data_IF_950876162865
#
_entry.id   IF_950876162865
#
_cell.length_a   1.000
_cell.length_b   1.000
_cell.length_c   1.000
_cell.angle_alpha   90.00
_cell.angle_beta   90.00
_cell.angle_gamma   90.00
#
_symmetry.space_group_name_H-M   'P 1'
#
loop_
_entity.id
_entity.type
_entity.pdbx_description
1 polymer ?
#
# COMPACT_ATOMS: atom_id res chain seq x y z
N UNK A 1 -30.02 -0.71 -18.03
CA UNK A 1 -30.70 -0.87 -16.35
C UNK A 1 -29.94 -0.29 -15.66
N UNK A 2 -30.41 0.77 -14.70
CA UNK A 2 -29.39 1.22 -13.44
C UNK A 2 -28.86 0.18 -12.89
N UNK A 3 -27.32 0.03 -11.96
CA UNK A 3 -26.92 -1.00 -11.58
C UNK A 3 -27.65 -0.77 -10.14
N UNK A 4 -27.39 -1.71 -9.65
CA UNK A 4 -28.06 -1.30 -7.85
C UNK A 4 -26.63 -0.84 -7.53
N UNK A 5 -27.34 -0.10 -6.20
CA UNK A 5 -26.12 0.41 -4.76
C UNK A 5 -25.42 -0.87 -4.49
N UNK A 6 -26.06 -2.14 -4.24
CA UNK A 6 -24.75 -3.03 -3.58
C UNK A 6 -23.86 -3.24 -4.57
N UNK A 7 -24.63 -3.37 -6.02
CA UNK A 7 -23.61 -3.65 -6.92
C UNK A 7 -22.20 -2.73 -7.63
N UNK A 8 -23.33 -1.03 -7.18
CA UNK A 8 -21.87 0.02 -7.34
C UNK A 8 -20.72 -0.27 -6.07
N UNK A 9 -21.13 -0.77 -4.72
CA UNK A 9 -20.17 -1.06 -4.08
C UNK A 9 -19.32 -2.03 -4.05
N UNK A 10 -20.13 -3.39 -4.90
CA UNK A 10 -18.84 -4.05 -4.77
C UNK A 10 -18.03 -3.57 -6.24
N UNK A 11 -18.77 -3.04 -7.01
CA UNK A 11 -17.16 -2.69 -8.43
C UNK A 11 -16.53 -1.48 -8.66
N UNK A 12 -17.04 -0.35 -7.49
CA UNK A 12 -16.24 0.70 -7.10
C UNK A 12 -15.94 0.94 -6.25
N UNK A 13 -16.44 0.62 -4.94
CA UNK A 13 -15.70 0.74 -3.45
C UNK A 13 -14.83 -0.62 -3.46
N UNK A 14 -15.23 -1.47 -4.28
CA UNK A 14 -14.57 -3.03 -3.68
C UNK A 14 -14.75 -3.67 -2.48
N UNK A 15 -15.90 -3.37 -1.99
CA UNK A 15 -16.18 -4.11 -1.17
C UNK A 15 -16.76 -5.23 -1.13
N UNK A 16 -16.52 -6.69 -0.08
CA UNK A 16 -17.24 -7.64 -0.30
C UNK A 16 -18.68 -7.78 -0.89
N UNK A 17 -19.10 -8.76 -1.09
CA UNK A 17 -20.64 -8.98 -1.59
C UNK A 17 -21.84 -8.74 -0.26
N UNK A 18 -21.11 -9.43 1.43
CA UNK A 18 -21.38 -9.41 2.00
C UNK A 18 -21.15 -7.81 2.66
N UNK A 19 -20.54 -7.15 2.72
CA UNK A 19 -19.83 -5.80 3.06
C UNK A 19 -20.74 -4.74 2.23
N UNK A 20 -20.94 -5.32 0.77
CA UNK A 20 -21.64 -4.44 0.16
C UNK A 20 -23.15 -4.23 0.37
N UNK A 21 -23.85 -5.71 0.30
CA UNK A 21 -25.20 -5.97 1.15
C UNK A 21 -25.24 -5.26 1.94
N UNK A 22 -24.33 -5.33 3.32
CA UNK A 22 -25.11 -4.69 4.54
C UNK A 22 -25.03 -3.01 4.62
N UNK A 23 -24.14 -2.49 3.51
CA UNK A 23 -23.74 -1.19 3.81
C UNK A 23 -24.96 -0.48 2.99
N UNK A 24 -25.18 -0.80 1.67
CA UNK A 24 -26.20 -0.42 1.12
C UNK A 24 -28.02 -0.64 1.73
N UNK A 25 -28.09 -1.58 2.44
CA UNK A 25 -29.81 -1.23 3.52
C UNK A 25 -29.49 -0.51 4.28
N UNK A 26 -28.38 0.34 4.76
CA UNK A 26 -28.54 1.57 5.85
C UNK A 26 -28.27 2.76 5.46
N UNK A 27 -27.55 2.98 3.73
CA UNK A 27 -27.29 4.22 3.01
C UNK A 27 -28.81 4.90 3.21
N UNK A 28 -28.37 6.47 3.21
CA UNK A 28 -29.61 7.34 2.73
C UNK A 28 -29.84 7.96 1.37
N UNK A 29 -30.68 8.06 1.54
CA UNK A 29 -31.21 8.61 -0.56
C UNK A 29 -29.57 9.91 -0.96
N UNK A 30 -29.65 10.34 -0.07
CA UNK A 30 -28.84 11.89 -0.06
C UNK A 30 -27.08 11.02 0.61
N UNK A 31 -26.93 10.46 0.94
CA UNK A 31 -26.05 9.32 0.81
C UNK A 31 -25.77 8.31 -0.45
N UNK A 32 -26.42 7.76 -1.03
CA UNK A 32 -26.21 7.15 -2.52
C UNK A 32 -25.89 8.24 -3.48
N UNK A 33 -26.78 9.64 -3.26
CA UNK A 33 -26.61 10.45 -4.06
C UNK A 33 -25.09 11.32 -4.06
N UNK A 34 -24.73 11.46 -3.23
CA UNK A 34 -23.43 11.42 -2.90
C UNK A 34 -22.86 10.64 -3.48
N UNK A 35 -23.04 9.26 -3.05
CA UNK A 35 -22.16 8.08 -4.14
C UNK A 35 -22.06 8.22 -5.36
N UNK A 36 -23.09 8.12 -5.96
CA UNK A 36 -23.35 8.43 -7.45
C UNK A 36 -22.43 9.49 -7.72
N UNK A 37 -22.83 10.51 -7.32
CA UNK A 37 -21.97 12.18 -7.83
C UNK A 37 -20.53 11.91 -7.75
N UNK A 38 -19.84 11.47 -6.50
CA UNK A 38 -18.56 10.98 -5.81
C UNK A 38 -17.87 9.75 -7.28
N UNK A 39 -18.72 9.05 -7.82
CA UNK A 39 -18.31 8.04 -8.77
C UNK A 39 -18.70 8.92 -10.09
N UNK A 40 -17.63 9.46 -11.06
CA UNK A 40 -18.04 9.63 -12.40
C UNK A 40 -17.03 10.48 -12.61
N UNK A 41 -15.04 10.81 -12.47
CA UNK A 41 -14.17 11.53 -13.39
C UNK A 41 -13.00 10.07 -14.52
N UNK A 42 -13.68 9.13 -13.95
CA UNK A 42 -12.55 7.90 -14.36
C UNK A 42 -13.68 7.63 -15.84
N UNK A 43 -12.23 7.73 -17.47
CA UNK A 43 -12.68 7.09 -18.39
C UNK A 43 -13.04 5.72 -18.29
N UNK A 44 -13.96 5.16 -18.76
CA UNK A 44 -14.22 3.18 -19.30
C UNK A 44 -12.89 2.63 -19.18
N UNK A 45 -11.76 2.93 -19.46
CA UNK A 45 -10.55 2.91 -20.03
C UNK A 45 -10.19 2.76 -18.91
N UNK A 46 -9.42 3.68 -18.16
CA UNK A 46 -9.16 3.83 -16.95
C UNK A 46 -9.26 3.02 -15.69
N UNK A 47 -10.94 3.05 -16.22
CA UNK A 47 -11.76 2.03 -15.14
C UNK A 47 -11.11 0.48 -15.14
N UNK A 48 -11.20 -0.16 -16.75
CA UNK A 48 -10.73 -1.74 -16.57
C UNK A 48 -8.79 -1.28 -16.74
N UNK A 49 -8.66 -0.62 -16.72
CA UNK A 49 -6.88 -0.63 -16.72
C UNK A 49 -6.50 -1.03 -15.19
N UNK A 50 -7.57 0.11 -14.39
CA UNK A 50 -7.32 -0.01 -12.83
C UNK A 50 -7.77 -1.66 -12.42
N UNK A 51 -8.89 -2.05 -12.84
CA UNK A 51 -9.16 -3.45 -12.82
C UNK A 51 -8.31 -4.40 -12.90
N UNK A 52 -7.93 -4.09 -14.39
CA UNK A 52 -6.84 -5.45 -14.41
C UNK A 52 -5.35 -5.68 -13.76
N UNK A 53 -5.15 -4.13 -13.36
CA UNK A 53 -3.77 -4.05 -12.37
C UNK A 53 -4.54 -4.66 -10.97
N UNK A 54 -5.32 -4.12 -10.45
CA UNK A 54 -5.72 -4.74 -9.13
C UNK A 54 -5.80 -6.74 -9.25
N UNK A 55 -6.04 -7.13 -10.14
CA UNK A 55 -5.67 -8.57 -10.61
C UNK A 55 -4.40 -8.95 -10.34
N UNK A 56 -3.81 -8.27 -11.60
CA UNK A 56 -1.90 -8.34 -11.57
C UNK A 56 -1.36 -8.17 -10.21
N UNK A 57 -1.53 -7.07 -9.62
CA UNK A 57 -1.07 -7.11 -7.95
C UNK A 57 -1.57 -8.14 -7.36
N UNK A 58 -2.68 -8.19 -7.07
CA UNK A 58 -3.38 -9.96 -6.55
C UNK A 58 -2.89 -11.06 -6.88
N UNK A 59 -2.45 -11.23 -8.16
CA UNK A 59 -1.61 -12.41 -8.56
C UNK A 59 -0.47 -12.56 -8.04
N UNK A 60 0.26 -11.26 -8.09
CA UNK A 60 1.73 -11.01 -7.44
C UNK A 60 1.77 -11.65 -6.14
N UNK A 61 0.76 -10.74 -5.33
CA UNK A 61 0.24 -11.05 -4.27
C UNK A 61 0.79 -12.08 -3.22
N UNK A 62 0.30 -12.98 -4.05
CA UNK A 62 -0.71 -14.89 -3.79
C UNK A 62 0.53 -15.75 -4.25
N UNK A 63 1.36 -14.96 -5.39
CA UNK A 63 2.25 -15.71 -5.84
C UNK A 63 1.75 -16.74 -7.15
N UNK A 64 0.46 -16.00 -7.34
CA UNK A 64 -0.36 -16.76 -8.52
C UNK A 64 0.62 -16.14 -9.87
N UNK A 65 1.19 -15.18 -9.65
CA UNK A 65 2.20 -14.51 -11.05
C UNK A 65 3.34 -14.61 -10.77
N UNK A 66 4.35 -14.67 -11.37
CA UNK A 66 5.83 -14.68 -11.61
C UNK A 66 6.07 -13.28 -11.84
N UNK A 67 5.37 -12.57 -11.91
CA UNK A 67 5.65 -11.09 -12.51
C UNK A 67 5.87 -10.42 -10.92
N UNK A 68 6.98 -9.26 -11.01
CA UNK A 68 7.37 -8.30 -10.16
C UNK A 68 6.35 -6.86 -10.09
N UNK A 69 6.24 -6.64 -8.55
CA UNK A 69 5.69 -4.70 -8.13
C UNK A 69 7.17 -4.13 -8.44
N UNK A 70 6.93 -3.20 -9.01
CA UNK A 70 7.83 -2.01 -8.47
C UNK A 70 7.07 -0.64 -7.80
N UNK A 71 7.10 -0.57 -6.53
CA UNK A 71 6.24 1.40 -6.45
C UNK A 71 7.14 2.03 -6.37
N UNK A 72 6.99 2.95 -7.04
CA UNK A 72 7.62 4.58 -7.01
C UNK A 72 6.72 5.70 -7.03
N UNK A 73 7.51 6.61 -6.09
CA UNK A 73 6.65 8.26 -5.99
C UNK A 73 7.47 8.79 -5.02
N UNK A 74 6.73 9.50 -4.40
CA UNK A 74 7.40 10.53 -3.59
C UNK A 74 6.96 10.02 -1.82
N UNK A 75 7.48 11.18 -1.28
CA UNK A 75 7.57 10.12 0.19
C UNK A 75 5.53 10.32 0.85
N UNK A 76 5.18 11.84 0.06
CA UNK A 76 3.79 12.21 0.20
C UNK A 76 3.60 12.75 -1.12
N UNK A 77 2.29 13.06 -1.00
CA UNK A 77 1.87 13.90 -2.24
C UNK A 77 1.69 15.34 -1.94
N UNK A 78 1.81 16.74 -2.43
CA UNK A 78 1.86 18.16 -2.16
C UNK A 78 1.08 18.86 -3.09
N UNK A 79 0.97 20.09 -2.85
CA UNK A 79 -0.16 20.83 -3.85
C UNK A 79 1.06 21.83 -3.98
N UNK A 80 2.09 21.58 -4.27
CA UNK A 80 3.04 22.53 -5.25
C UNK A 80 4.17 22.21 -5.91
N UNK A 81 3.21 20.34 -6.33
CA UNK A 81 4.22 19.67 -6.90
C UNK A 81 3.29 19.31 -8.25
N UNK A 82 4.28 19.30 -9.13
CA UNK A 82 3.95 18.77 -11.18
C UNK A 82 4.44 16.92 -10.90
N UNK A 83 3.50 16.19 -11.16
CA UNK A 83 3.36 14.66 -11.22
C UNK A 83 3.93 14.11 -12.58
N UNK A 84 3.82 15.01 -13.24
CA UNK A 84 3.45 14.49 -15.04
C UNK A 84 4.88 13.81 -15.12
N UNK A 85 5.87 14.67 -15.16
CA UNK A 85 7.47 13.73 -15.75
C UNK A 85 7.82 12.68 -14.42
N UNK A 86 7.11 12.52 -13.64
CA UNK A 86 6.88 11.12 -12.86
C UNK A 86 6.16 10.00 -13.14
N UNK A 87 5.38 10.01 -13.92
CA UNK A 87 4.43 9.45 -14.31
C UNK A 87 4.65 9.16 -15.90
N UNK A 88 5.47 10.16 -16.89
CA UNK A 88 6.40 10.00 -17.91
C UNK A 88 7.09 8.70 -17.63
N UNK A 89 7.81 8.92 -16.76
CA UNK A 89 9.12 7.75 -15.74
C UNK A 89 8.34 6.26 -15.26
N UNK A 90 7.26 6.02 -14.55
CA UNK A 90 6.67 4.87 -15.05
C UNK A 90 6.04 4.85 -16.09
N UNK A 91 5.73 4.96 -17.12
CA UNK A 91 5.31 4.66 -18.23
C UNK A 91 6.35 4.23 -19.22
N UNK A 92 7.21 4.90 -19.45
CA UNK A 92 8.33 4.45 -19.82
C UNK A 92 9.10 3.12 -18.98
N UNK A 93 9.19 3.27 -18.14
CA UNK A 93 9.62 1.78 -17.06
C UNK A 93 8.87 0.97 -17.11
N UNK A 94 7.74 0.76 -17.42
CA UNK A 94 6.52 -0.23 -18.03
C UNK A 94 6.73 -0.58 -19.36
N UNK A 95 7.26 0.41 -20.18
CA UNK A 95 7.17 -0.19 -21.59
C UNK A 95 8.40 -0.79 -21.46
N UNK A 96 9.58 -0.33 -20.51
CA UNK A 96 10.74 -1.23 -20.62
C UNK A 96 11.12 -2.62 -19.49
N UNK A 97 9.87 -3.20 -19.21
CA UNK A 97 9.88 -3.92 -18.40
C UNK A 97 8.23 -4.85 -18.57
N UNK A 98 7.97 -5.14 -19.62
CA UNK A 98 6.28 -5.71 -19.84
C UNK A 98 6.23 -7.08 -18.26
N UNK A 99 7.42 -7.80 -18.26
CA UNK A 99 7.11 -8.43 -16.97
C UNK A 99 6.90 -8.63 -15.53
N UNK A 100 6.60 -6.68 -15.40
CA UNK A 100 7.19 -6.23 -14.15
C UNK A 100 5.38 -5.29 -14.51
N UNK A 101 4.81 -5.19 -13.01
CA UNK A 101 4.03 -3.48 -12.51
C UNK A 101 4.67 -2.97 -12.18
N UNK A 102 4.80 -1.67 -13.12
CA UNK A 102 5.57 -0.44 -12.45
C UNK A 102 4.59 0.61 -11.80
N UNK A 103 4.19 0.90 -10.48
CA UNK A 103 3.16 1.49 -9.83
C UNK A 103 3.57 2.90 -9.17
N UNK A 104 2.32 4.18 -8.99
CA UNK A 104 2.39 4.95 -8.63
C UNK A 104 2.43 4.76 -7.16
N UNK A 105 3.11 5.60 -5.98
CA UNK A 105 3.38 5.55 -4.62
C UNK A 105 2.67 6.84 -4.45
N UNK A 106 1.04 6.76 -4.36
CA UNK A 106 0.44 8.09 -4.19
C UNK A 106 -0.30 8.35 -2.83
N UNK A 107 0.58 8.33 -2.11
CA UNK A 107 0.66 8.54 -0.57
C UNK A 107 -0.19 10.15 -0.39
N UNK A 108 -1.84 9.97 -0.38
CA UNK A 108 -2.51 11.05 0.20
C UNK A 108 -2.93 11.19 1.83
N UNK A 109 -2.29 10.71 2.66
CA UNK A 109 -2.09 10.29 3.92
C UNK A 109 -1.02 10.13 4.88
N UNK A 110 -0.66 10.56 6.05
CA UNK A 110 0.49 11.10 6.69
C UNK A 110 0.08 9.95 8.39
N UNK A 111 0.75 9.54 8.16
CA UNK A 111 0.57 9.10 9.98
C UNK A 111 1.25 9.78 10.86
N UNK A 112 0.94 10.57 12.13
CA UNK A 112 1.51 11.12 12.85
C UNK A 112 1.13 10.99 14.25
N UNK A 113 2.33 10.88 15.41
CA UNK A 113 2.07 10.68 16.65
C UNK A 113 1.62 11.82 17.46
N UNK A 114 2.07 13.62 16.64
CA UNK A 114 1.83 14.70 16.93
C UNK A 114 1.14 15.20 16.93
N UNK A 115 1.24 16.54 16.32
CA UNK A 115 1.29 17.85 15.51
C UNK A 115 1.86 17.87 14.15
N UNK A 116 1.22 18.30 13.15
CA UNK A 116 1.74 18.68 11.84
C UNK A 116 1.04 18.34 11.33
N UNK A 117 1.08 18.66 9.79
CA UNK A 117 0.79 18.14 8.09
C UNK A 117 0.20 16.92 8.44
N UNK A 118 -1.17 16.07 7.69
CA UNK A 118 -1.35 15.23 7.69
C UNK A 118 -2.22 14.82 6.52
N UNK A 119 -1.55 15.10 5.57
CA UNK A 119 -1.84 14.93 4.37
C UNK A 119 -2.70 15.58 3.49
N UNK A 120 -2.61 15.71 2.52
CA UNK A 120 -3.86 16.38 1.30
C UNK A 120 -5.48 15.87 1.47
N UNK A 121 -5.20 14.46 2.02
CA UNK A 121 -6.47 14.07 2.14
C UNK A 121 -8.09 14.70 3.47
N UNK A 122 -6.85 15.14 4.23
CA UNK A 122 -7.17 15.69 5.82
C UNK A 122 -7.38 16.94 5.40
N UNK A 123 -6.51 18.00 4.55
CA UNK A 123 -6.21 19.36 4.38
C UNK A 123 -8.09 20.11 3.93
N UNK A 124 -7.25 20.99 3.55
CA UNK A 124 -8.55 21.81 2.67
C UNK A 124 -9.21 21.26 1.83
N UNK A 125 -10.59 21.90 1.54
CA UNK A 125 -11.49 21.03 0.43
C UNK A 125 -10.09 21.48 -1.12
N UNK A 126 -9.20 22.30 -1.47
CA UNK A 126 -8.60 22.39 -2.39
C UNK A 126 -7.61 21.35 -2.56
N UNK A 127 -7.09 21.03 -1.22
CA UNK A 127 -6.04 19.91 -1.29
C UNK A 127 -6.32 18.64 -1.42
N UNK A 128 -7.89 17.96 -1.13
CA UNK A 128 -8.61 17.23 -1.35
C UNK A 128 -8.85 17.06 -2.82
N UNK A 129 -9.46 18.15 -3.50
CA UNK A 129 -9.40 18.01 -4.65
C UNK A 129 -7.75 18.13 -5.87
N UNK A 130 -6.84 18.31 -5.42
CA UNK A 130 -5.85 18.32 -5.44
C UNK A 130 -5.59 16.70 -6.17
N UNK A 131 -5.59 16.39 -4.36
CA UNK A 131 -5.14 14.64 -4.54
C UNK A 131 -6.56 14.07 -5.20
N UNK A 132 -7.56 13.85 -5.76
CA UNK A 132 -8.09 13.51 -6.79
C UNK A 132 -7.51 13.64 -8.03
N UNK A 133 -7.38 15.10 -8.13
CA UNK A 133 -6.78 15.71 -9.80
C UNK A 133 -5.64 14.61 -9.76
N UNK A 134 -4.81 14.73 -9.06
CA UNK A 134 -3.54 13.55 -9.28
C UNK A 134 -3.62 12.11 -9.50
N UNK A 135 -4.62 11.18 -8.81
CA UNK A 135 -5.23 10.15 -8.77
C UNK A 135 -6.25 10.26 -10.21
N UNK A 136 -7.14 10.51 -10.45
CA UNK A 136 -7.32 10.64 -12.22
C UNK A 136 -6.59 10.87 -13.09
N UNK A 137 -5.22 11.72 -12.91
CA UNK A 137 -4.59 11.66 -14.40
C UNK A 137 -3.33 10.37 -13.96
N UNK A 138 -3.58 10.23 -13.06
CA UNK A 138 -2.13 8.57 -12.75
C UNK A 138 -3.42 7.62 -13.80
N UNK A 139 -4.69 7.40 -13.09
CA UNK A 139 -5.82 6.13 -13.41
C UNK A 139 -5.94 6.65 -14.92
N UNK A 140 -6.02 7.70 -15.62
CA UNK A 140 -6.26 7.79 -17.11
C UNK A 140 -5.13 8.01 -17.81
N UNK A 141 -3.89 7.34 -17.49
CA UNK A 141 -2.53 7.00 -17.72
C UNK A 141 -2.39 5.28 -18.04
N UNK A 142 -3.69 4.91 -17.18
CA UNK A 142 -3.26 3.82 -16.70
C UNK A 142 -2.74 3.03 -15.68
N UNK A 143 -1.72 3.84 -15.16
CA UNK A 143 -1.16 3.41 -14.04
C UNK A 143 -1.55 3.24 -12.65
N UNK A 144 -1.17 1.77 -12.13
CA UNK A 144 -1.23 1.46 -11.03
C UNK A 144 -1.43 2.22 -9.49
N UNK A 145 -2.11 2.37 -8.83
CA UNK A 145 -1.85 3.46 -7.93
C UNK A 145 -2.01 2.88 -6.22
N UNK A 146 -1.11 2.73 -5.71
CA UNK A 146 -0.86 2.16 -4.22
C UNK A 146 -0.92 3.58 -3.17
N UNK A 147 -1.44 3.12 -2.30
CA UNK A 147 -1.27 4.60 -1.32
C UNK A 147 -1.54 3.48 0.20
N UNK A 148 -0.86 4.52 1.12
CA UNK A 148 -1.13 4.19 2.32
C UNK A 148 -2.40 5.26 3.38
N UNK A 149 -2.78 3.64 3.83
CA UNK A 149 -4.16 3.87 4.36
C UNK A 149 -3.78 3.85 5.87
N UNK A 150 -4.42 5.32 6.16
CA UNK A 150 -3.90 5.61 7.86
C UNK A 150 -5.22 5.54 8.73
N UNK A 151 -6.29 5.37 8.04
CA UNK A 151 -7.61 5.19 8.72
C UNK A 151 -8.65 4.66 7.69
N UNK A 152 -9.96 3.75 8.68
CA UNK A 152 -10.63 2.96 7.62
C UNK A 152 -12.10 3.74 7.02
N UNK A 153 -12.04 4.93 6.89
CA UNK A 153 -12.82 6.14 6.17
C UNK A 153 -12.38 6.16 5.05
N UNK A 154 -11.08 6.47 4.58
CA UNK A 154 -10.41 6.24 3.31
C UNK A 154 -10.32 5.48 1.90
N UNK A 155 -10.89 4.08 2.30
CA UNK A 155 -10.78 3.25 1.85
C UNK A 155 -12.59 3.45 0.86
N UNK A 156 -13.01 3.84 1.36
CA UNK A 156 -14.48 4.51 0.83
C UNK A 156 -14.31 6.06 -0.16
N UNK A 157 -13.30 6.52 -0.05
CA UNK A 157 -12.73 7.33 -1.11
C UNK A 157 -12.21 7.32 -2.06
N UNK A 158 -11.25 6.68 -1.43
CA UNK A 158 -10.23 6.18 -2.74
C UNK A 158 -9.98 5.11 -3.06
N UNK A 159 -10.74 4.21 -2.58
CA UNK A 159 -10.55 2.68 -3.46
C UNK A 159 -11.15 3.02 -5.01
N UNK A 160 -11.87 3.62 -5.33
CA UNK A 160 -12.25 4.04 -6.37
C UNK A 160 -11.35 4.10 -7.68
N UNK A 161 -9.64 4.70 -7.85
CA UNK A 161 -8.73 5.41 -7.98
C UNK A 161 -7.81 4.22 -7.98
N UNK A 162 -7.86 3.01 -6.42
CA UNK A 162 -6.51 2.53 -6.69
C UNK A 162 -6.47 1.24 -7.56
N UNK A 163 -5.70 0.68 -7.32
CA UNK A 163 -4.78 -0.39 -7.79
C UNK A 163 -4.45 -1.58 -6.29
N UNK A 164 -3.93 -1.12 -5.63
CA UNK A 164 -3.83 -1.43 -4.04
C UNK A 164 -3.65 -0.51 -2.92
N UNK A 165 -3.19 -1.38 -1.41
CA UNK A 165 -3.17 -0.50 -0.67
C UNK A 165 -2.18 -0.92 0.06
N UNK A 166 -1.61 -0.46 1.28
CA UNK A 166 -0.71 -0.69 2.39
C UNK A 166 -1.07 -0.29 3.47
N UNK A 167 -1.16 -0.80 4.83
CA UNK A 167 -1.06 -0.17 6.25
C UNK A 167 0.29 0.08 6.17
N UNK A 168 0.79 1.05 7.23
CA UNK A 168 2.09 1.76 7.71
C UNK A 168 2.47 0.63 8.95
N UNK A 169 3.57 1.18 9.02
CA UNK A 169 4.77 0.51 10.35
C UNK A 169 3.84 1.18 11.26
N UNK A 170 2.79 2.03 12.11
CA UNK A 170 2.32 2.64 12.89
C UNK A 170 0.93 1.87 13.62
N UNK A 171 0.45 1.43 11.91
CA UNK A 171 -0.70 1.20 12.13
C UNK A 171 -0.94 -0.06 11.61
N UNK A 172 -0.01 -1.56 11.88
CA UNK A 172 0.04 -2.14 11.46
C UNK A 172 -0.62 -2.94 12.73
N UNK A 173 -0.26 -2.60 13.79
CA UNK A 173 -0.99 -3.24 15.21
C UNK A 173 -2.49 -2.98 15.04
N UNK A 174 -3.54 -2.13 14.11
CA UNK A 174 -4.36 -1.39 14.45
C UNK A 174 -5.41 -2.30 14.09
N UNK A 175 -5.81 -3.37 15.34
CA UNK A 175 -6.95 -4.24 15.22
C UNK A 175 -8.55 -3.59 14.14
N UNK A 176 -8.38 -2.22 14.17
CA UNK A 176 -9.85 -1.80 13.74
C UNK A 176 -9.63 -1.48 12.18
N UNK A 177 -8.37 -1.51 12.14
CA UNK A 177 -7.66 -0.53 10.62
C UNK A 177 -7.62 -2.43 9.60
N UNK A 178 -6.77 -2.89 10.25
CA UNK A 178 -6.84 -4.39 10.06
C UNK A 178 -8.16 -5.50 9.39
N UNK A 179 -8.76 -5.03 10.22
CA UNK A 179 -10.15 -5.59 10.19
C UNK A 179 -10.64 -5.09 8.94
N UNK A 180 -11.06 -3.75 8.91
CA UNK A 180 -11.17 -3.10 7.80
C UNK A 180 -11.01 -3.71 6.63
N UNK A 181 -9.53 -3.94 5.98
CA UNK A 181 -9.38 -4.68 4.75
C UNK A 181 -9.72 -5.73 4.50
N UNK A 182 -9.89 -6.59 5.41
CA UNK A 182 -10.78 -7.58 5.06
C UNK A 182 -11.86 -7.83 4.49
N UNK A 183 -13.03 -6.58 4.55
CA UNK A 183 -14.61 -5.68 3.54
C UNK A 183 -14.11 -5.41 2.63
N UNK A 184 -12.94 -5.77 1.83
CA UNK A 184 -12.49 -4.96 0.90
C UNK A 184 -11.85 -6.11 -0.47
N UNK A 185 -12.43 -5.93 -1.32
CA UNK A 185 -11.60 -7.30 -2.13
C UNK A 185 -10.37 -6.55 -3.47
N UNK A 186 -10.20 -5.48 -2.75
CA UNK A 186 -8.13 -5.12 -3.30
C UNK A 186 -6.69 -5.25 -2.70
N UNK A 187 -6.49 -5.41 -3.31
CA UNK A 187 -5.07 -6.06 -3.10
C UNK A 187 -3.96 -5.11 -2.02
N UNK A 188 -3.99 -5.76 -0.90
CA UNK A 188 -3.71 -5.24 0.46
C UNK A 188 -2.02 -5.29 0.61
N UNK A 189 -1.00 -4.88 1.23
CA UNK A 189 0.19 -4.53 1.75
C UNK A 189 0.31 -4.54 2.62
N UNK A 190 0.90 -5.82 4.19
CA UNK A 190 1.49 -5.19 5.37
C UNK A 190 2.89 -5.03 6.02
N UNK A 191 2.85 -3.82 6.18
CA UNK A 191 4.30 -3.93 6.22
C UNK A 191 4.56 -3.92 8.12
N UNK A 192 5.45 -4.42 7.76
CA UNK A 192 6.55 -4.95 9.23
C UNK A 192 6.54 -3.33 10.69
N UNK A 193 5.96 -3.60 11.50
CA UNK A 193 5.90 -2.89 12.69
C UNK A 193 7.73 -2.43 13.14
N UNK A 194 7.70 -1.44 13.29
CA UNK A 194 9.13 -1.01 13.98
C UNK A 194 9.56 -1.42 15.06
N UNK A 195 9.29 -2.38 15.80
CA UNK A 195 9.95 -3.66 16.53
C UNK A 195 10.42 -4.70 15.91
N UNK A 196 9.99 -4.82 14.77
CA UNK A 196 10.58 -5.76 14.01
C UNK A 196 9.65 -6.91 14.39
N UNK A 197 9.00 -7.38 15.12
CA UNK A 197 8.14 -8.66 15.53
C UNK A 197 7.54 -8.94 14.51
N UNK A 198 7.94 -10.02 13.73
CA UNK A 198 7.42 -10.78 11.99
C UNK A 198 5.91 -11.53 12.71
N UNK A 199 5.11 -11.74 14.08
CA UNK A 199 3.99 -12.27 14.66
C UNK A 199 3.16 -11.31 14.39
N UNK A 200 3.43 -9.76 14.60
CA UNK A 200 2.50 -8.69 14.23
C UNK A 200 2.29 -8.82 12.86
N UNK A 201 2.82 -8.77 11.66
CA UNK A 201 2.57 -9.24 10.48
C UNK A 201 2.09 -10.40 10.21
N UNK A 202 2.16 -11.47 10.78
CA UNK A 202 1.30 -12.83 10.61
C UNK A 202 0.13 -12.76 11.11
N UNK A 203 -0.31 -12.04 12.61
CA UNK A 203 -1.75 -11.68 13.08
C UNK A 203 -2.88 -10.86 11.50
N UNK A 204 -1.67 -9.81 11.41
CA UNK A 204 -2.41 -8.91 9.94
C UNK A 204 -2.92 -9.49 9.41
N UNK A 205 -2.16 -10.71 8.82
CA UNK A 205 -2.54 -11.14 7.51
C UNK A 205 -3.91 -12.28 7.44
N UNK A 206 -3.43 -13.08 8.38
CA UNK A 206 -4.36 -13.57 9.02
C UNK A 206 -5.89 -12.65 10.04
N UNK A 207 -5.80 -11.47 10.26
CA UNK A 207 -6.57 -10.54 10.33
C UNK A 207 -7.89 -10.12 9.24
N UNK A 208 -6.57 -9.99 8.15
CA UNK A 208 -7.45 -9.51 6.69
C UNK A 208 -7.84 -10.65 6.03
N UNK A 209 -7.26 -11.93 6.04
CA UNK A 209 -7.97 -12.89 5.24
C UNK A 209 -9.62 -13.65 6.32
N UNK A 210 -9.83 -13.42 7.27
CA UNK A 210 -10.46 -13.69 8.09
C UNK A 210 -11.46 -13.70 7.46
N UNK A 211 -12.58 -14.43 7.58
CA UNK A 211 -13.97 -14.57 7.10
C UNK A 211 -14.77 -14.21 8.28
N UNK A 212 -15.44 -12.93 8.75
CA UNK A 212 -16.22 -12.82 9.93
C UNK A 212 -17.78 -13.50 9.99
N UNK A 213 -18.06 -14.43 8.47
CA UNK A 213 -19.64 -14.57 8.64
C UNK A 213 -19.51 -16.20 9.40
N UNK A 214 -18.30 -17.06 9.64
CA UNK A 214 -18.31 -18.10 9.79
C UNK A 214 -18.67 -18.21 11.71
N UNK A 215 -18.43 -17.19 12.19
CA UNK A 215 -19.08 -16.31 13.81
C UNK A 215 -18.21 -17.58 14.95
N UNK A 216 -16.99 -17.77 14.25
CA UNK A 216 -15.66 -18.65 14.93
C UNK A 216 -14.92 -18.18 15.68
N UNK A 217 -15.47 -17.09 16.30
CA UNK A 217 -14.61 -16.31 17.22
C UNK A 217 -13.30 -15.33 16.64
N UNK A 218 -13.33 -15.53 15.12
CA UNK A 218 -12.13 -14.56 14.32
C UNK A 218 -13.00 -13.20 14.31
N UNK A 219 -13.37 -12.70 15.26
CA UNK A 219 -14.32 -11.53 15.11
C UNK A 219 -13.50 -10.48 14.33
N UNK A 220 -13.64 -9.97 12.93
CA UNK A 220 -13.17 -8.70 12.57
C UNK A 220 -14.23 -7.79 12.91
N UNK A 221 -13.49 -7.12 13.56
CA UNK A 221 -14.68 -5.98 14.40
C UNK A 221 -14.24 -4.50 13.01
N UNK A 222 -15.23 -4.45 12.14
CA UNK A 222 -15.39 -4.07 11.18
C UNK A 222 -16.13 -2.69 11.14
N UNK A 223 -16.29 -1.98 12.83
CA UNK A 223 -17.17 -0.82 13.08
C UNK A 223 -17.04 -0.26 14.09
N UNK A 224 -17.30 0.82 14.42
CA UNK A 224 -17.81 1.83 15.71
C UNK A 224 -18.99 1.46 15.97
N UNK A 225 -19.26 0.94 16.98
CA UNK A 225 -20.84 1.41 17.32
C UNK A 225 -20.63 2.31 18.58
N UNK A 226 -20.95 3.19 16.93
CA UNK A 226 -21.66 4.92 18.13
C UNK A 226 -22.76 4.25 18.94
N UNK A 227 -23.51 4.74 19.50
CA UNK A 227 -24.82 4.57 20.73
C UNK A 227 -25.34 6.28 20.19
N UNK A 228 -26.61 6.64 20.20
CA UNK A 228 -27.20 7.81 20.12
C UNK A 228 -26.77 8.69 21.17
N UNK A 229 -27.02 9.67 21.84
CA UNK A 229 -27.11 9.93 22.95
C UNK A 229 -27.98 9.93 23.80
N UNK A 230 -29.46 9.97 22.91
CA UNK A 230 -30.96 9.78 23.16
C UNK A 230 -31.34 8.22 23.06
N UNK A 231 -30.56 7.61 23.20
CA UNK A 231 -30.86 6.12 22.73
C UNK A 231 -29.45 5.28 23.08
N UNK A 232 -28.62 5.18 24.25
CA UNK A 232 -27.91 4.68 24.79
C UNK A 232 -28.05 2.85 24.21
N UNK A 233 -27.47 2.26 23.80
CA UNK A 233 -27.49 1.12 23.68
C UNK A 233 -28.29 0.38 22.59
N UNK A 234 -29.04 1.39 21.49
CA UNK A 234 -28.61 1.71 20.21
C UNK A 234 -27.58 1.26 19.31
N UNK A 235 -27.56 0.64 18.65
CA UNK A 235 -26.36 0.64 17.54
C UNK A 235 -26.62 1.40 16.44
N UNK A 236 -25.66 2.98 16.08
CA UNK A 236 -25.97 3.50 14.93
C UNK A 236 -25.54 3.09 13.73
N UNK A 237 -24.33 1.90 13.87
CA UNK A 237 -23.80 1.91 12.62
C UNK A 237 -23.38 0.38 12.85
N UNK A 238 -23.61 -0.65 11.77
CA UNK A 238 -23.54 -1.64 11.64
C UNK A 238 -22.26 -2.62 11.83
N UNK A 239 -22.10 -3.73 12.55
CA UNK A 239 -20.89 -4.44 12.50
C UNK A 239 -20.62 -5.21 11.31
N UNK A 240 -19.93 -4.77 10.34
CA UNK A 240 -19.82 -5.22 8.55
C UNK A 240 -19.43 -7.18 9.23
N UNK A 241 -19.90 -7.66 8.11
CA UNK A 241 -19.25 -8.94 7.70
C UNK A 241 -19.12 -9.26 6.80
N UNK A 242 -17.87 -9.81 6.42
CA UNK A 242 -16.96 -10.05 5.47
C UNK A 242 -16.47 -11.31 5.25
N UNK A 243 -15.97 -11.33 4.30
CA UNK A 243 -15.44 -12.59 3.24
C UNK A 243 -14.39 -13.12 3.60
N UNK A 244 -13.20 -12.15 3.84
CA UNK A 244 -12.23 -12.05 4.31
C UNK A 244 -11.53 -12.03 2.51
N UNK A 245 -10.52 -10.87 2.72
CA UNK A 245 -9.48 -10.55 1.82
C UNK A 245 -8.13 -11.68 1.64
N UNK A 246 -8.17 -12.76 0.54
CA UNK A 246 -6.76 -13.07 0.76
C UNK A 246 -5.58 -12.43 -0.76
N UNK A 247 -5.62 -11.30 -0.82
CA UNK A 247 -4.92 -10.97 -2.12
C UNK A 247 -4.01 -9.95 -1.12
N UNK A 248 -3.12 -10.79 -0.25
CA UNK A 248 -2.65 -9.99 0.53
C UNK A 248 -0.57 -9.88 0.69
N UNK A 249 -0.46 -8.95 0.53
CA UNK A 249 1.38 -8.96 0.49
C UNK A 249 2.02 -8.56 1.71
N UNK A 250 3.34 -8.78 1.83
CA UNK A 250 4.26 -8.40 2.98
C UNK A 250 4.86 -6.81 2.73
N UNK A 251 5.28 -6.07 3.36
CA UNK A 251 6.51 -5.20 2.91
C UNK A 251 7.39 -5.15 4.37
N UNK A 252 8.67 -5.26 3.93
CA UNK A 252 9.95 -5.90 4.45
C UNK A 252 10.60 -3.95 4.63
N UNK A 253 10.58 -3.30 5.33
CA UNK A 253 10.86 -2.36 5.50
C UNK A 253 12.05 -1.72 6.78
N UNK A 254 12.58 -2.88 7.59
CA UNK A 254 13.48 -2.59 8.75
C UNK A 254 12.98 -2.30 10.17
N UNK A 255 13.38 -2.76 10.75
CA UNK A 255 13.16 -2.58 12.55
C UNK A 255 14.06 -1.67 13.69
N UNK A 256 13.83 -1.54 14.47
CA UNK A 256 14.26 -0.43 15.26
C UNK A 256 15.35 -1.24 15.93
N UNK A 257 16.82 -0.93 15.75
CA UNK A 257 17.89 -1.51 16.32
C UNK A 257 18.62 -0.82 17.48
N UNK A 258 18.72 -1.32 18.37
CA UNK A 258 19.99 -0.63 19.22
C UNK A 258 20.60 0.49 19.02
N UNK A 259 20.80 1.86 19.31
CA UNK A 259 21.71 2.66 18.78
C UNK A 259 23.50 2.63 18.54
N UNK A 260 23.65 1.75 19.83
CA UNK A 260 25.07 1.16 20.44
C UNK A 260 25.94 0.05 19.60
N UNK A 261 24.76 -0.82 18.55
CA UNK A 261 25.42 -1.77 18.15
C UNK A 261 26.18 -1.75 16.97
N UNK A 262 27.40 -2.31 16.77
CA UNK A 262 28.28 -1.83 15.32
C UNK A 262 27.32 -2.19 13.83
N UNK A 263 27.77 -1.29 12.61
CA UNK A 263 27.52 -1.07 11.53
C UNK A 263 27.40 -2.51 10.93
N UNK A 264 28.44 -3.74 11.38
CA UNK A 264 28.49 -5.06 11.02
C UNK A 264 26.98 -6.18 11.61
N UNK A 265 27.07 -5.24 12.88
CA UNK A 265 25.52 -5.96 13.68
C UNK A 265 24.45 -5.73 13.05
N UNK A 266 24.53 -4.57 12.81
CA UNK A 266 23.37 -3.42 12.43
C UNK A 266 23.22 -4.68 11.06
N UNK A 267 23.64 -4.91 10.03
CA UNK A 267 23.64 -5.61 8.79
C UNK A 267 23.11 -7.11 8.82
N UNK A 268 24.00 -7.54 10.08
CA UNK A 268 23.53 -8.91 9.96
C UNK A 268 22.18 -9.10 10.98
N UNK A 269 21.89 -8.65 11.68
CA UNK A 269 20.49 -8.43 12.29
C UNK A 269 19.33 -7.73 10.87
N UNK A 270 19.63 -6.90 10.32
CA UNK A 270 18.68 -6.38 9.01
C UNK A 270 18.26 -8.14 7.87
N UNK A 271 19.44 -8.34 7.50
CA UNK A 271 19.77 -9.41 6.87
C UNK A 271 18.80 -10.85 7.64
N UNK A 272 18.97 -11.11 9.00
CA UNK A 272 17.95 -11.79 9.62
C UNK A 272 16.94 -11.84 9.57
N UNK A 273 16.19 -10.38 10.09
CA UNK A 273 14.69 -10.08 9.87
C UNK A 273 14.49 -9.88 8.51
N UNK A 274 15.10 -9.79 7.49
CA UNK A 274 14.02 -10.25 6.08
C UNK A 274 14.49 -11.44 5.58
N UNK A 275 15.35 -12.60 6.29
CA UNK A 275 14.81 -13.65 6.16
C UNK A 275 13.76 -14.47 6.67
N UNK A 276 13.88 -14.15 8.16
CA UNK A 276 12.06 -14.37 8.75
C UNK A 276 11.12 -13.29 7.94
N UNK A 277 11.01 -12.21 7.60
CA UNK A 277 9.92 -12.15 6.78
C UNK A 277 9.69 -12.80 6.10
N UNK A 278 10.79 -13.36 4.98
CA UNK A 278 10.80 -14.12 3.51
C UNK A 278 10.22 -15.53 3.94
N UNK A 279 10.97 -16.33 5.08
CA UNK A 279 10.14 -17.53 6.10
C UNK A 279 8.55 -16.90 5.90
N UNK A 280 8.37 -15.76 6.83
CA UNK A 280 7.02 -15.75 7.15
C UNK A 280 6.23 -15.66 5.36
N UNK A 281 6.50 -14.97 4.89
CA UNK A 281 5.90 -15.23 3.59
C UNK A 281 5.74 -16.15 2.84
N UNK A 282 6.94 -17.46 3.13
CA UNK A 282 6.66 -18.52 2.79
C UNK A 282 5.70 -19.41 3.12
N UNK A 283 5.67 -19.21 4.32
CA UNK A 283 5.12 -19.67 5.43
C UNK A 283 3.00 -19.25 5.19
N UNK A 284 2.69 -18.36 4.87
CA UNK A 284 1.15 -17.91 5.04
C UNK A 284 1.01 -17.52 3.33
N UNK A 285 2.03 -17.40 2.40
CA UNK A 285 2.03 -17.66 1.18
C UNK A 285 1.31 -16.26 0.58
N UNK A 286 2.31 -15.52 0.88
CA UNK A 286 2.70 -14.12 0.42
C UNK A 286 3.81 -13.62 0.11
N UNK A 287 3.97 -12.68 -0.87
CA UNK A 287 5.04 -12.43 -1.86
C UNK A 287 5.40 -10.94 -0.79
N UNK A 288 6.68 -10.92 -0.53
CA UNK A 288 8.01 -9.90 0.24
C UNK A 288 7.87 -8.58 -1.16
N UNK A 289 7.95 -7.56 -0.48
CA UNK A 289 8.33 -6.16 -0.95
C UNK A 289 9.32 -5.40 -0.36
N UNK A 290 10.21 -5.20 -0.84
CA UNK A 290 11.63 -4.48 -0.27
C UNK A 290 11.45 -3.00 -0.36
N UNK A 291 11.19 -2.52 0.83
CA UNK A 291 10.79 -0.99 0.93
C UNK A 291 12.10 -0.53 1.58
N UNK A 292 12.65 -0.01 0.12
CA UNK A 292 14.14 0.63 0.47
C UNK A 292 14.51 1.91 1.38
N UNK A 293 13.54 2.75 1.50
CA UNK A 293 13.71 4.08 1.64
C UNK A 293 13.63 4.59 2.74
N UNK A 294 12.82 4.18 3.70
CA UNK A 294 12.63 4.77 5.65
C UNK A 294 14.04 4.62 5.96
N UNK A 295 14.41 5.61 6.89
CA UNK A 295 15.30 5.65 7.32
C UNK A 295 15.70 5.08 9.18
N UNK A 296 14.44 5.33 9.52
CA UNK A 296 14.44 4.63 10.40
C UNK A 296 13.10 4.05 10.54
N UNK A 297 12.85 2.14 10.83
CA UNK A 297 14.23 2.05 11.04
C UNK A 297 15.46 1.48 9.76
N UNK A 298 17.17 1.39 10.33
CA UNK A 298 17.38 1.17 9.18
C UNK A 298 17.49 -0.47 8.55
N UNK A 299 17.24 0.14 7.30
CA UNK A 299 17.53 -1.31 6.36
C UNK A 299 19.17 -1.42 5.92
N UNK A 300 19.91 -2.77 6.16
CA UNK A 300 21.10 -3.28 6.10
C UNK A 300 22.08 -2.58 7.27
N UNK A 301 22.66 -1.98 6.59
CA UNK A 301 23.51 -0.93 7.54
C UNK A 301 23.38 0.93 7.60
N UNK A 302 22.57 0.86 6.78
CA UNK A 302 22.20 2.66 6.24
C UNK A 302 21.28 3.02 7.31
N UNK A 303 21.54 3.72 8.07
CA UNK A 303 21.24 4.72 9.33
C UNK A 303 20.56 6.14 8.90
N UNK A 304 21.37 6.77 7.83
CA UNK A 304 21.12 8.09 7.25
C UNK A 304 20.39 8.78 6.48
N UNK A 305 19.08 9.33 6.70
CA UNK A 305 18.29 9.97 5.60
C UNK A 305 19.11 10.67 4.49
N UNK A 306 18.91 10.15 3.41
CA UNK A 306 20.24 11.24 1.87
C UNK A 306 19.23 11.17 0.70
N UNK A 307 19.30 11.67 -0.64
CA UNK A 307 18.83 12.09 -1.48
C UNK A 307 19.17 10.27 -2.46
N UNK A 308 19.90 9.81 -2.36
CA UNK A 308 20.22 8.50 -2.95
C UNK A 308 20.12 6.93 -2.52
N UNK A 309 19.33 7.54 -0.81
CA UNK A 309 19.28 6.21 -0.22
C UNK A 309 18.20 4.47 -0.89
N UNK A 310 17.67 5.08 -1.03
CA UNK A 310 16.61 4.33 -2.57
C UNK A 310 17.97 3.12 -2.77
N UNK A 311 18.83 4.15 -3.65
CA UNK A 311 19.39 3.40 -4.51
C UNK A 311 20.69 2.31 -3.72
N UNK A 312 21.41 3.31 -2.95
CA UNK A 312 22.01 2.55 -1.45
C UNK A 312 21.64 1.44 -1.18
N UNK A 313 20.43 1.22 -0.77
CA UNK A 313 19.89 -0.23 0.28
C UNK A 313 19.38 -1.17 -1.34
N UNK A 314 19.12 -0.74 -2.37
CA UNK A 314 19.19 -1.67 -3.41
C UNK A 314 20.18 -2.36 -3.97
N UNK A 315 21.46 -1.86 -3.93
CA UNK A 315 22.70 -2.24 -4.10
C UNK A 315 22.75 -3.32 -2.67
N UNK A 316 22.89 -2.97 -1.31
CA UNK A 316 23.23 -3.75 -0.33
C UNK A 316 21.83 -4.95 -0.87
N UNK A 317 20.86 -4.61 -1.23
CA UNK A 317 19.99 -6.11 -1.17
C UNK A 317 20.39 -6.44 -2.42
N UNK A 318 21.12 -6.64 -3.71
CA UNK A 318 21.81 -7.11 -4.56
C UNK A 318 22.88 -7.94 -4.08
N UNK A 319 23.72 -7.34 -3.19
CA UNK A 319 25.39 -8.04 -2.86
C UNK A 319 24.80 -8.88 -2.04
N UNK A 320 23.68 -9.20 -0.94
CA UNK A 320 23.04 -9.74 -0.26
C UNK A 320 22.48 -11.13 -0.93
N UNK A 321 21.16 -10.75 -1.55
CA UNK A 321 20.84 -12.23 -2.52
C UNK A 321 21.77 -12.63 -3.27
N UNK A 322 23.14 -12.04 -3.81
CA UNK A 322 24.22 -12.78 -4.46
C UNK A 322 25.15 -13.68 -3.86
N UNK A 323 25.42 -13.11 -2.91
CA UNK A 323 25.71 -13.83 -1.74
C UNK A 323 25.01 -15.11 -0.97
N UNK A 324 23.67 -15.53 -0.99
CA UNK A 324 22.90 -16.32 -0.27
C UNK A 324 22.71 -15.91 0.82
N UNK A 325 22.79 -14.57 1.48
CA UNK A 325 22.61 -13.86 3.15
C UNK A 325 21.06 -14.78 3.37
N UNK A 326 20.21 -13.94 2.43
CA UNK A 326 18.68 -14.40 2.79
C UNK A 326 18.32 -15.31 2.54
N UNK A 327 17.03 -15.57 3.53
CA UNK A 327 16.55 -17.14 3.58
C UNK A 327 15.43 -17.05 2.58
N UNK A 328 15.02 -17.79 1.80
CA UNK A 328 13.86 -17.93 0.62
C UNK A 328 13.62 -16.04 -0.03
N UNK A 329 14.49 -16.28 -0.91
CA UNK A 329 14.79 -15.13 -1.46
C UNK A 329 13.82 -14.56 -2.74
N UNK A 330 13.70 -16.33 -3.05
CA UNK A 330 12.28 -15.98 -4.16
C UNK A 330 11.03 -15.84 -3.83
N UNK A 331 10.64 -15.21 -2.25
CA UNK A 331 9.26 -14.63 -1.90
C UNK A 331 9.53 -13.46 -2.42
N UNK A 332 10.17 -13.01 -2.49
CA UNK A 332 10.86 -11.50 -2.69
C UNK A 332 10.08 -11.01 -4.26
N UNK A 333 8.72 -10.78 -4.46
CA UNK A 333 8.07 -10.31 -5.50
C UNK A 333 7.98 -9.03 -6.06
N UNK A 334 8.87 -7.91 -4.93
CA UNK A 334 8.92 -6.62 -5.63
C UNK A 334 9.80 -5.56 -4.57
N UNK A 335 9.51 -3.94 -5.26
CA UNK A 335 10.46 -3.32 -4.18
C UNK A 335 9.29 -1.59 -4.42
N UNK A 336 9.65 -1.39 -3.53
CA UNK A 336 9.39 0.33 -3.03
C UNK A 336 10.31 1.14 -2.44
N UNK A 337 10.03 2.24 -3.58
CA UNK A 337 10.94 3.40 -3.31
C UNK A 337 10.60 4.67 -3.15
N UNK A 338 10.78 5.59 -2.55
CA UNK A 338 10.83 7.26 -2.85
C UNK A 338 11.72 7.87 -3.50
N UNK A 339 11.05 8.42 -4.64
CA UNK A 339 11.75 9.42 -6.42
C UNK A 339 10.43 10.41 -5.90
N UNK A 340 11.26 11.51 -6.16
CA UNK A 340 9.99 12.74 -6.83
C UNK A 340 11.04 13.48 -7.81
N UNK A 341 10.35 14.27 -8.98
CA UNK A 341 11.09 15.21 -9.67
C UNK A 341 11.80 16.48 -9.14
N UNK A 342 11.18 17.02 -7.60
CA UNK A 342 12.33 17.66 -7.19
C UNK A 342 12.11 17.56 -5.82
N UNK A 343 13.00 18.49 -4.77
CA UNK A 343 12.80 18.32 -3.50
C UNK A 343 11.72 18.38 -2.83
N UNK A 344 10.79 18.03 -2.29
CA UNK A 344 9.80 18.33 -1.54
C UNK A 344 10.05 18.23 -0.27
N UNK A 345 8.53 18.53 0.72
CA UNK A 345 8.90 19.02 1.97
C UNK A 345 9.18 17.59 3.23
N UNK A 346 9.28 16.75 2.33
CA UNK A 346 9.40 15.82 3.35
C UNK A 346 10.62 14.76 3.09
N UNK A 347 11.38 14.19 3.56
CA UNK A 347 12.55 13.56 3.66
C UNK A 347 13.53 13.50 2.32
N UNK A 348 14.90 13.11 1.94
CA UNK A 348 15.56 13.19 1.38
C UNK A 348 15.37 12.29 0.84
N UNK A 349 14.15 12.31 -0.10
CA UNK A 349 13.87 11.21 -1.77
C UNK A 349 15.03 11.71 -2.74
N UNK A 350 14.98 10.41 -3.54
CA UNK A 350 15.74 10.24 -4.74
C UNK A 350 15.03 11.29 -6.17
N UNK A 351 15.75 12.28 -6.09
CA UNK A 351 15.45 13.50 -7.20
C UNK A 351 15.86 12.82 -8.60
N UNK A 352 14.60 12.60 -9.76
CA UNK A 352 14.73 12.10 -10.82
C UNK A 352 14.98 13.37 -11.87
N UNK A 353 16.53 13.18 -12.05
CA UNK A 353 16.82 14.09 -12.83
C UNK A 353 17.63 13.12 -14.21
N UNK A 354 18.32 13.52 -15.40
CA UNK A 354 18.48 12.61 -16.37
C UNK A 354 19.56 11.08 -15.84
N UNK A 355 20.47 11.96 -14.29
CA UNK A 355 21.39 10.76 -14.11
C UNK A 355 20.73 10.15 -12.99
N UNK A 356 19.85 10.70 -12.34
CA UNK A 356 19.28 9.67 -11.29
C UNK A 356 18.61 8.52 -11.48
N UNK A 357 17.91 9.20 -12.76
CA UNK A 357 16.62 8.34 -13.48
C UNK A 357 17.74 7.14 -14.36
N UNK A 358 18.83 7.89 -15.01
CA UNK A 358 19.41 5.99 -15.79
C UNK A 358 19.98 5.67 -14.67
N UNK A 359 20.51 5.90 -13.42
CA UNK A 359 21.37 4.66 -12.47
C UNK A 359 20.04 3.55 -12.20
N UNK A 360 18.84 4.97 -11.68
CA UNK A 360 17.57 4.42 -11.21
C UNK A 360 16.90 2.77 -12.02
N UNK A 361 16.88 2.98 -13.18
CA UNK A 361 16.54 2.43 -14.58
C UNK A 361 17.40 1.25 -14.78
N UNK A 362 18.84 1.83 -14.33
CA UNK A 362 20.21 0.43 -14.48
C UNK A 362 19.18 -0.27 -13.46
N UNK A 363 19.63 -0.09 -12.43
CA UNK A 363 19.38 -0.99 -10.51
C UNK A 363 17.92 -1.57 -10.90
N UNK A 364 16.58 -0.89 -11.58
CA UNK A 364 15.59 -1.83 -11.57
C UNK A 364 15.59 -3.15 -12.53
N UNK A 365 16.05 -2.54 -13.76
CA UNK A 365 16.44 -4.02 -14.09
C UNK A 365 17.43 -4.78 -13.69
N UNK A 366 18.20 -4.46 -13.32
CA UNK A 366 19.69 -5.40 -12.59
C UNK A 366 18.80 -6.11 -11.35
N UNK A 367 17.63 -5.40 -10.29
CA UNK A 367 16.64 -6.22 -9.62
C UNK A 367 15.85 -7.09 -9.95
N UNK A 368 15.09 -6.48 -11.35
CA UNK A 368 14.42 -7.65 -11.73
C UNK A 368 14.82 -8.96 -12.42
N UNK A 369 16.23 -8.73 -12.81
CA UNK A 369 16.90 -10.37 -13.31
C UNK A 369 17.36 -10.80 -12.42
N UNK A 370 17.41 -10.32 -11.07
CA UNK A 370 17.61 -11.32 -9.49
C UNK A 370 16.60 -11.61 -8.99
N UNK A 371 15.03 -11.33 -9.26
CA UNK A 371 14.14 -11.63 -8.79
C UNK A 371 13.63 -12.88 -9.69
N UNK A 372 14.31 -12.67 -10.86
CA UNK A 372 13.77 -13.87 -11.72
C UNK A 372 14.69 -14.66 -11.79
#
# INVERSE_FOLDING_TARGET
MKESIQSQLEHHWMLDSLAAGSVATQLSDDEVLKIQNVTAELSQNAISARDHNRQEIGDIFTGASSKKLIVLGPCSLDTDADYTGLFDYIQELQSDHPDAVIAFRGNGAKPRTGTGWTGLFYGSEQDVKMLFDIYTQAAERGIPILTEITEAEQLGALAPFLSGVWVGARDVESTALRGKFSAYHLPVAIKNGRTGDVNIVEKAVETVRANSKKNDNSRVILGQLAMQPDSPGVATKPVLVSEGNSQVGIIARGYELPGDISKKEKRKAAIKHLSDICMLGSKVGCAVLIDGTHSVPPMFDIDKKGSQRFLHVLKKFHVAIRKGEIMNPEQIRGIMGEVGTETGRTDPNLILNIENSNQLRKLIRATLRLLT
#
